data_IF_728000394105
#
_entry.id   IF_728000394105
#
_cell.length_a   1.000
_cell.length_b   1.000
_cell.length_c   1.000
_cell.angle_alpha   90.00
_cell.angle_beta   90.00
_cell.angle_gamma   90.00
#
_symmetry.space_group_name_H-M   'P 1'
#
loop_
_entity.id
_entity.type
_entity.pdbx_description
1 polymer ?
#
# COMPACT_ATOMS: atom_id res chain seq x y z
N UNK A 1 1.67 -8.31 -4.13
CA UNK A 1 1.24 -7.15 -3.55
C UNK A 1 0.84 -6.91 -2.05
N UNK A 2 0.11 -6.57 -1.50
CA UNK A 2 -0.27 -6.44 -0.32
C UNK A 2 -2.12 -6.50 -0.65
N UNK A 3 -2.74 -7.36 -0.12
CA UNK A 3 -4.10 -7.92 -0.57
C UNK A 3 -4.84 -6.70 -0.45
N UNK A 4 -4.55 -5.66 0.30
CA UNK A 4 -5.44 -4.64 0.27
C UNK A 4 -5.08 -3.40 -0.66
N UNK A 5 -4.76 -3.55 -1.72
CA UNK A 5 -4.52 -2.39 -3.12
C UNK A 5 -6.07 -1.92 -2.69
N UNK A 6 -6.02 -0.68 -2.65
CA UNK A 6 -6.99 0.20 -2.91
C UNK A 6 -7.19 0.12 -4.70
N UNK A 7 -7.93 -0.84 -5.29
CA UNK A 7 -8.02 -0.06 -6.76
C UNK A 7 -8.82 0.80 -7.39
N UNK A 8 -9.92 1.41 -6.40
CA UNK A 8 -10.54 2.18 -6.69
C UNK A 8 -10.08 4.08 -6.69
N UNK A 9 -9.00 4.19 -5.49
CA UNK A 9 -8.19 4.90 -5.81
C UNK A 9 -6.62 5.24 -6.48
N UNK A 10 -6.26 3.67 -6.65
CA UNK A 10 -5.26 3.62 -7.74
C UNK A 10 -5.31 2.55 -8.82
N UNK A 11 -6.38 2.59 -9.78
CA UNK A 11 -6.46 2.38 -10.67
C UNK A 11 -5.08 1.89 -11.93
N UNK A 12 -4.37 0.34 -11.69
CA UNK A 12 -3.96 -0.45 -12.35
C UNK A 12 -4.69 -1.16 -14.16
N UNK A 13 -4.15 -0.64 -15.21
CA UNK A 13 -4.69 -1.59 -16.10
C UNK A 13 -4.29 -3.30 -15.89
N UNK A 14 -4.98 -3.87 -16.30
CA UNK A 14 -4.90 -5.66 -16.14
C UNK A 14 -3.70 -5.93 -16.79
N UNK A 15 -2.60 -6.58 -16.28
CA UNK A 15 -1.26 -6.83 -16.92
C UNK A 15 -1.81 -8.02 -18.16
N UNK A 16 -1.25 -7.49 -19.39
CA UNK A 16 -1.82 -8.47 -20.55
C UNK A 16 -0.62 -8.59 -21.23
N UNK A 17 0.39 -10.18 -20.87
CA UNK A 17 1.92 -10.41 -21.57
C UNK A 17 1.37 -11.20 -22.50
N UNK A 18 2.08 -11.30 -23.85
CA UNK A 18 1.45 -11.72 -24.69
C UNK A 18 2.44 -13.74 -24.76
N UNK A 19 1.96 -14.68 -24.78
CA UNK A 19 2.18 -15.93 -24.73
C UNK A 19 3.85 -16.15 -25.87
N UNK A 20 4.34 -16.67 -25.08
CA UNK A 20 5.92 -16.76 -25.08
C UNK A 20 5.99 -17.85 -26.76
N UNK A 21 6.06 -17.34 -27.74
CA UNK A 21 5.91 -18.25 -29.07
C UNK A 21 7.72 -19.07 -29.20
N UNK A 22 7.66 -19.77 -29.25
CA UNK A 22 9.23 -20.49 -29.63
C UNK A 22 9.23 -20.84 -30.91
N UNK A 23 9.96 -19.82 -31.25
CA UNK A 23 10.64 -19.25 -33.00
C UNK A 23 12.10 -20.36 -33.48
N UNK A 24 12.66 -20.76 -32.29
CA UNK A 24 14.03 -21.26 -32.92
C UNK A 24 13.69 -22.59 -31.86
N UNK A 25 14.45 -23.69 -32.23
CA UNK A 25 14.67 -24.80 -31.22
C UNK A 25 15.83 -24.89 -30.46
N UNK A 26 16.24 -23.93 -30.22
CA UNK A 26 17.36 -23.51 -28.81
C UNK A 26 16.21 -22.87 -27.60
N UNK A 27 16.64 -23.20 -26.62
CA UNK A 27 16.36 -22.92 -25.22
C UNK A 27 16.67 -21.83 -24.77
N UNK A 28 15.38 -21.07 -24.68
CA UNK A 28 15.88 -19.43 -24.44
C UNK A 28 16.08 -19.08 -22.80
N UNK A 29 17.30 -18.83 -23.05
CA UNK A 29 18.10 -18.79 -21.17
C UNK A 29 17.91 -18.00 -20.23
N UNK A 30 16.38 -16.85 -20.84
CA UNK A 30 16.10 -16.11 -19.71
C UNK A 30 14.95 -16.83 -18.88
N UNK A 31 14.14 -18.34 -19.76
CA UNK A 31 13.62 -18.78 -19.08
C UNK A 31 13.88 -19.65 -17.39
N UNK A 32 15.51 -20.41 -17.92
CA UNK A 32 16.08 -20.98 -16.85
C UNK A 32 16.46 -19.87 -15.98
N UNK A 33 17.04 -19.07 -16.24
CA UNK A 33 17.40 -17.32 -15.46
C UNK A 33 16.32 -17.61 -14.36
N UNK A 34 15.17 -17.31 -15.28
CA UNK A 34 13.62 -17.47 -14.29
C UNK A 34 13.42 -18.18 -13.02
N UNK A 35 13.25 -19.53 -13.38
CA UNK A 35 13.06 -20.67 -13.10
C UNK A 35 14.42 -21.03 -11.78
N UNK A 36 15.32 -20.68 -11.88
CA UNK A 36 16.63 -20.30 -11.87
C UNK A 36 16.44 -19.76 -9.73
N UNK A 37 16.15 -18.56 -10.38
CA UNK A 37 15.84 -17.04 -8.86
C UNK A 37 14.76 -17.52 -8.92
N UNK A 38 13.18 -17.82 -9.28
CA UNK A 38 12.15 -18.13 -8.49
C UNK A 38 12.61 -19.61 -7.40
N UNK A 39 13.68 -20.70 -7.69
CA UNK A 39 13.45 -21.62 -6.82
C UNK A 39 14.68 -20.96 -5.96
N UNK A 40 15.98 -20.94 -6.16
CA UNK A 40 17.15 -20.30 -5.23
C UNK A 40 16.81 -19.07 -4.21
N UNK A 41 16.03 -18.49 -4.59
CA UNK A 41 15.55 -17.09 -3.93
C UNK A 41 14.15 -16.90 -3.32
N UNK A 42 13.03 -16.58 -4.45
CA UNK A 42 12.01 -16.40 -4.24
C UNK A 42 10.89 -17.56 -3.11
N UNK A 43 11.03 -18.92 -3.59
CA UNK A 43 10.71 -20.15 -2.66
C UNK A 43 11.14 -19.96 -1.16
N UNK A 44 12.36 -19.66 -1.01
CA UNK A 44 12.89 -19.33 0.36
C UNK A 44 12.52 -18.30 1.11
N UNK A 45 12.48 -16.72 0.14
CA UNK A 45 12.32 -15.57 0.82
C UNK A 45 10.62 -16.06 1.22
N UNK A 46 9.73 -16.42 0.27
CA UNK A 46 8.27 -16.68 0.64
C UNK A 46 7.88 -17.62 1.80
N UNK A 47 8.97 -18.74 2.10
CA UNK A 47 9.11 -19.44 3.38
C UNK A 47 9.09 -18.90 4.32
N UNK A 48 10.27 -18.17 4.58
CA UNK A 48 10.53 -17.20 5.50
C UNK A 48 9.69 -16.31 6.06
N UNK A 49 8.66 -15.06 4.90
CA UNK A 49 7.47 -14.85 5.21
C UNK A 49 6.65 -15.76 5.89
N UNK A 50 6.52 -16.85 5.49
CA UNK A 50 4.97 -17.35 5.79
C UNK A 50 5.76 -17.51 6.80
N UNK A 51 6.55 -18.01 7.66
CA UNK A 51 6.68 -18.27 9.15
C UNK A 51 6.73 -16.88 10.00
N UNK A 52 7.19 -16.33 9.43
CA UNK A 52 6.93 -14.74 10.22
C UNK A 52 5.42 -14.30 10.23
N UNK A 53 4.68 -14.49 9.11
CA UNK A 53 3.04 -14.06 9.51
C UNK A 53 2.44 -14.84 10.10
N UNK A 54 2.91 -16.41 10.10
CA UNK A 54 2.70 -17.00 11.05
C UNK A 54 2.79 -16.91 12.82
N UNK A 55 3.59 -16.05 13.12
CA UNK A 55 4.24 -15.44 14.24
C UNK A 55 3.56 -14.37 14.52
N UNK A 56 3.13 -13.36 13.48
CA UNK A 56 2.27 -11.65 13.61
C UNK A 56 0.80 -12.62 13.56
N UNK A 57 0.59 -13.54 13.28
CA UNK A 57 -1.05 -13.84 13.55
C UNK A 57 -1.43 -14.39 14.74
N UNK A 58 -0.40 -15.19 15.46
CA UNK A 58 -0.68 -15.11 17.24
C UNK A 58 -0.89 -14.09 17.82
N UNK A 59 -0.19 -12.88 17.49
CA UNK A 59 -0.52 -11.95 18.01
C UNK A 59 -0.85 -10.53 17.47
N UNK A 60 -2.11 -10.59 16.78
CA UNK A 60 -2.67 -9.32 15.99
C UNK A 60 -3.11 -8.28 16.81
N UNK A 61 -2.41 -7.29 16.28
CA UNK A 61 -2.82 -5.57 17.07
C UNK A 61 -3.49 -5.20 15.88
N UNK A 62 -4.60 -4.38 16.58
CA UNK A 62 -5.54 -3.88 15.70
C UNK A 62 -5.00 -2.59 16.34
N UNK A 63 -5.40 -1.23 14.95
CA UNK A 63 -4.98 0.40 14.48
C UNK A 63 -5.86 0.51 13.92
N UNK A 64 -6.20 1.85 13.98
CA UNK A 64 -7.57 2.56 13.74
C UNK A 64 -6.68 4.11 13.11
N UNK A 65 -7.15 4.37 12.45
CA UNK A 65 -6.97 6.04 11.25
C UNK A 65 -8.01 6.79 12.36
N UNK A 66 -7.17 7.74 12.92
CA UNK A 66 -8.03 8.72 13.95
C UNK A 66 -8.41 10.14 12.34
N UNK A 67 -10.18 9.99 12.99
CA UNK A 67 -11.06 11.04 11.94
C UNK A 67 -11.34 11.83 12.65
N UNK A 68 -10.99 13.21 12.39
CA UNK A 68 -10.78 14.53 12.94
C UNK A 68 -11.95 15.33 12.53
N UNK A 69 -13.12 15.60 13.52
CA UNK A 69 -14.08 16.21 13.22
C UNK A 69 -13.92 17.40 12.66
N UNK A 70 -14.90 18.33 11.78
CA UNK A 70 -14.79 19.53 11.51
C UNK A 70 -14.86 20.36 12.46
N UNK A 71 -14.33 21.17 12.33
CA UNK A 71 -14.76 22.49 13.66
C UNK A 71 -14.79 23.79 12.18
N UNK A 72 -15.69 25.22 13.15
CA UNK A 72 -16.24 26.38 12.36
C UNK A 72 -14.74 27.16 11.48
N UNK A 73 -14.62 27.32 10.55
CA UNK A 73 -13.82 27.99 9.38
C UNK A 73 -13.62 29.49 10.37
N UNK A 74 -12.63 29.86 9.81
CA UNK A 74 -12.16 31.23 10.16
C UNK A 74 -13.11 31.91 10.27
N UNK A 75 -13.96 31.92 8.96
CA UNK A 75 -15.17 33.21 9.10
C UNK A 75 -16.18 33.41 9.99
N UNK A 76 -16.61 32.32 10.75
CA UNK A 76 -17.56 32.33 11.52
C UNK A 76 -17.02 32.55 13.02
N UNK A 77 -16.01 32.86 13.35
CA UNK A 77 -14.92 33.15 14.16
C UNK A 77 -15.24 34.64 14.74
N UNK A 78 -15.61 34.69 16.03
CA UNK A 78 -15.87 36.23 16.27
C UNK A 78 -14.85 37.05 16.66
N UNK A 79 -14.57 38.68 16.25
CA UNK A 79 -13.04 39.44 16.63
C UNK A 79 -12.57 39.02 18.08
N UNK A 80 -11.75 38.49 17.94
CA UNK A 80 -10.21 38.49 19.46
C UNK A 80 -10.89 37.19 19.80
N UNK A 81 -11.07 36.10 19.42
CA UNK A 81 -11.81 34.80 20.11
C UNK A 81 -10.30 33.76 19.59
N UNK A 82 -9.58 33.84 20.33
CA UNK A 82 -8.19 33.17 20.19
C UNK A 82 -8.28 31.66 19.77
N UNK A 83 -9.46 31.29 20.61
CA UNK A 83 -9.57 29.91 20.59
C UNK A 83 -10.12 28.92 19.42
N UNK A 84 -11.50 30.09 18.72
CA UNK A 84 -11.86 29.85 17.82
C UNK A 84 -10.69 29.87 16.53
N UNK A 85 -9.83 30.41 16.84
CA UNK A 85 -8.85 31.17 15.59
C UNK A 85 -8.05 29.83 16.04
N UNK A 86 -7.35 29.43 16.77
CA UNK A 86 -6.30 28.10 17.11
C UNK A 86 -7.23 26.80 16.46
N UNK A 87 -7.93 26.45 16.77
CA UNK A 87 -8.99 25.20 16.20
C UNK A 87 -8.83 25.44 14.56
N UNK A 88 -9.42 26.36 14.63
CA UNK A 88 -9.85 26.96 12.74
C UNK A 88 -8.63 26.53 12.18
N UNK A 89 -7.15 27.33 12.63
CA UNK A 89 -6.39 27.31 11.79
C UNK A 89 -5.08 25.75 11.90
N UNK A 90 -5.83 25.10 13.43
CA UNK A 90 -5.56 23.70 13.07
C UNK A 90 -5.90 22.79 12.21
N UNK A 91 -7.26 23.08 11.71
CA UNK A 91 -8.14 22.12 11.00
C UNK A 91 -7.30 22.81 9.02
N UNK A 92 -7.32 23.95 8.75
CA UNK A 92 -6.63 24.16 7.63
C UNK A 92 -5.37 23.98 7.28
N UNK A 93 -4.40 23.73 8.47
CA UNK A 93 -3.13 22.86 8.00
C UNK A 93 -3.47 21.47 8.02
N UNK A 94 -4.36 21.01 8.43
CA UNK A 94 -4.43 19.49 8.08
C UNK A 94 -5.32 18.94 6.58
N UNK A 95 -5.75 20.38 6.38
CA UNK A 95 -6.51 19.71 5.13
C UNK A 95 -5.63 20.30 3.97
N UNK A 96 -4.72 21.43 4.12
CA UNK A 96 -3.25 21.78 3.24
C UNK A 96 -2.42 20.62 2.69
#
# INVERSE_FOLDING_TARGET
MPEDHDWEAYKVPPTRTPVSERTTSVPNPVNYFQSAFSYVFDAPVTFVRELIEQLQNKNKFYYYHQKFRRVPDLSECLEGDYLCYYEAEAQWRRDR
#
